data_IF_461284134879
#
_entry.id   IF_461284134879
#
_cell.length_a   1.000
_cell.length_b   1.000
_cell.length_c   1.000
_cell.angle_alpha   90.00
_cell.angle_beta   90.00
_cell.angle_gamma   90.00
#
_symmetry.space_group_name_H-M   'P 1'
#
loop_
_entity.id
_entity.type
_entity.pdbx_description
1 polymer ?
#
# COMPACT_ATOMS: atom_id res chain seq x y z
N UNK A 1 1.30 12.25 3.32
CA UNK A 1 0.89 12.15 2.14
C UNK A 1 -0.87 12.50 1.68
N UNK A 2 -1.80 11.52 2.67
CA UNK A 2 -2.84 11.54 2.35
C UNK A 2 -3.31 12.98 2.51
N UNK A 3 -3.09 13.90 3.80
CA UNK A 3 -3.04 15.22 4.18
C UNK A 3 -2.72 15.79 2.89
N UNK A 4 -1.58 15.93 2.73
CA UNK A 4 -1.09 16.80 1.77
C UNK A 4 -1.42 16.70 0.49
N UNK A 5 -1.58 15.82 -0.02
CA UNK A 5 -1.92 15.46 -1.49
C UNK A 5 -3.66 15.99 -1.53
N UNK A 6 -4.33 16.18 -0.64
CA UNK A 6 -5.76 16.72 -0.22
C UNK A 6 -5.43 18.48 -0.27
N UNK A 7 -4.34 18.65 0.50
CA UNK A 7 -4.46 20.24 0.35
C UNK A 7 -4.65 20.63 -1.08
N UNK A 8 -3.26 20.06 -1.69
CA UNK A 8 -2.98 20.06 -3.21
C UNK A 8 -3.37 19.96 -4.56
N UNK A 9 -4.49 19.22 -4.16
CA UNK A 9 -5.93 18.81 -5.30
C UNK A 9 -5.45 17.49 -5.68
N UNK A 10 -4.67 16.95 -5.30
CA UNK A 10 -4.25 15.09 -5.69
C UNK A 10 -4.75 14.53 -5.37
N UNK A 11 -6.21 14.43 -5.06
CA UNK A 11 -6.89 13.17 -4.69
C UNK A 11 -8.02 13.07 -5.96
N UNK A 12 -8.41 11.69 -5.77
CA UNK A 12 -7.98 10.74 -5.17
C UNK A 12 -6.65 9.90 -5.31
N UNK A 13 -6.15 9.02 -4.04
CA UNK A 13 -4.71 8.74 -5.13
C UNK A 13 -4.37 7.35 -5.29
N UNK A 14 -5.44 7.43 -6.40
CA UNK A 14 -5.62 6.06 -7.28
C UNK A 14 -4.39 5.81 -8.00
N UNK A 15 -3.66 6.87 -8.79
CA UNK A 15 -2.71 6.53 -9.50
C UNK A 15 -1.35 6.87 -8.64
N UNK A 16 -1.31 6.45 -7.44
CA UNK A 16 0.12 6.71 -6.95
C UNK A 16 0.33 5.38 -5.60
N UNK A 17 1.27 4.98 -5.79
CA UNK A 17 1.88 4.08 -4.49
C UNK A 17 2.47 4.60 -3.64
N UNK A 18 1.56 4.20 -1.90
CA UNK A 18 2.40 4.90 -1.00
C UNK A 18 3.04 3.92 -0.36
N UNK A 19 4.43 4.24 0.25
CA UNK A 19 6.02 3.72 0.79
C UNK A 19 6.00 3.94 2.41
N UNK A 20 6.32 3.28 3.30
CA UNK A 20 6.25 3.34 4.82
C UNK A 20 7.41 2.88 4.74
N UNK A 21 8.72 3.40 5.81
CA UNK A 21 9.30 3.38 6.24
C UNK A 21 9.45 1.81 7.34
N UNK A 22 8.02 2.18 7.80
CA UNK A 22 7.53 1.07 8.99
C UNK A 22 7.21 -0.45 8.30
N UNK A 23 6.74 -0.88 9.61
CA UNK A 23 5.41 -2.21 9.73
C UNK A 23 4.42 -1.35 8.59
N UNK A 24 3.67 -2.25 8.16
CA UNK A 24 1.90 -1.83 7.53
C UNK A 24 1.20 -2.58 8.76
N UNK A 25 0.25 -1.56 9.60
CA UNK A 25 -0.76 -1.65 10.33
C UNK A 25 -2.39 -1.72 9.59
N UNK A 26 -3.03 -2.26 9.91
CA UNK A 26 -4.43 -2.28 9.91
C UNK A 26 -4.77 -0.99 9.67
N UNK A 27 -4.61 0.25 10.24
CA UNK A 27 -4.96 1.51 10.34
C UNK A 27 -4.16 2.21 9.33
N UNK A 28 -2.69 1.45 9.13
CA UNK A 28 -2.64 2.53 7.67
C UNK A 28 -2.91 1.90 6.22
N UNK A 29 -3.60 0.69 6.57
CA UNK A 29 -4.00 -0.21 5.19
C UNK A 29 -5.52 0.59 5.00
N UNK A 30 -6.07 0.92 6.23
CA UNK A 30 -7.66 1.44 6.02
C UNK A 30 -7.34 2.78 5.36
N UNK A 31 -6.24 3.57 6.45
CA UNK A 31 -6.16 5.03 5.70
C UNK A 31 -5.67 5.30 3.88
N UNK A 32 -4.88 4.27 3.41
CA UNK A 32 -4.47 4.25 2.43
C UNK A 32 -5.70 3.73 1.33
N UNK A 33 -6.15 2.91 2.03
CA UNK A 33 -7.92 2.46 0.96
C UNK A 33 -8.76 3.52 0.85
N UNK A 34 -9.08 4.12 2.38
CA UNK A 34 -10.10 5.20 2.08
C UNK A 34 -9.39 6.91 1.36
N UNK A 35 -8.09 6.94 1.26
CA UNK A 35 -7.70 7.69 0.20
C UNK A 35 -7.75 7.28 -1.05
N UNK A 36 -8.10 6.10 -1.56
CA UNK A 36 -8.61 5.53 -2.84
C UNK A 36 -6.78 5.18 -3.18
N UNK A 37 -5.74 4.43 -2.40
CA UNK A 37 -4.77 4.29 -2.81
C UNK A 37 -4.70 2.55 -3.45
N UNK A 38 -4.13 2.83 -4.76
CA UNK A 38 -4.22 1.03 -5.36
C UNK A 38 -2.93 0.36 -4.56
N UNK A 39 -1.95 1.00 -4.15
CA UNK A 39 -0.50 0.27 -4.11
C UNK A 39 -0.24 0.45 -2.52
N UNK A 40 -0.25 -0.07 -1.47
CA UNK A 40 0.62 0.63 -0.46
C UNK A 40 2.04 -0.85 0.07
N UNK A 41 3.34 0.21 0.12
CA UNK A 41 4.49 -0.75 0.32
C UNK A 41 4.79 -0.28 1.79
N UNK A 42 5.46 -1.29 2.20
CA UNK A 42 5.84 -1.23 3.48
C UNK A 42 7.61 -1.41 3.36
N UNK A 43 8.27 -1.34 4.40
CA UNK A 43 9.88 -1.72 4.15
C UNK A 43 9.79 -2.55 5.51
N UNK A 44 9.04 -2.62 6.27
CA UNK A 44 8.93 -3.86 7.29
C UNK A 44 7.59 -4.78 7.32
N UNK A 45 7.53 -5.26 8.00
CA UNK A 45 6.70 -6.70 7.66
C UNK A 45 5.15 -6.10 8.16
N UNK A 46 4.11 -6.66 7.23
CA UNK A 46 2.81 -6.05 7.57
C UNK A 46 2.24 -7.59 8.75
N UNK A 47 1.04 -6.77 9.53
CA UNK A 47 0.14 -7.74 10.74
C UNK A 47 -0.58 -8.35 9.71
N UNK A 48 -1.07 -9.52 10.43
CA UNK A 48 -1.92 -10.28 9.59
C UNK A 48 -3.18 -9.43 9.68
N UNK A 49 -3.77 -8.73 10.29
CA UNK A 49 -4.58 -8.49 10.50
C UNK A 49 -4.79 -7.17 8.73
N UNK A 50 -3.49 -6.04 8.66
CA UNK A 50 -3.51 -5.46 7.57
C UNK A 50 -3.17 -6.30 6.34
N UNK A 51 -2.96 -7.50 5.85
CA UNK A 51 -3.33 -8.25 5.13
C UNK A 51 -4.32 -8.75 4.87
N UNK A 52 -5.37 -9.19 5.79
CA UNK A 52 -6.53 -9.48 5.50
C UNK A 52 -7.48 -8.37 5.21
N UNK A 53 -7.10 -6.93 5.88
CA UNK A 53 -7.91 -6.13 5.25
C UNK A 53 -7.39 -5.33 4.04
N UNK A 54 -6.21 -5.74 3.54
CA UNK A 54 -6.16 -5.47 2.38
C UNK A 54 -6.45 -6.44 1.22
N UNK A 55 -6.82 -7.44 1.52
CA UNK A 55 -7.31 -7.89 0.80
C UNK A 55 -8.98 -7.74 0.62
N UNK A 56 -9.37 -7.40 1.32
CA UNK A 56 -10.86 -6.90 1.46
C UNK A 56 -11.44 -5.83 1.17
N UNK A 57 -10.26 -4.55 1.16
CA UNK A 57 -10.37 -3.39 -0.02
C UNK A 57 -9.49 -3.54 -1.15
N UNK A 58 -9.69 -4.41 -1.59
CA UNK A 58 -9.21 -4.15 -2.97
C UNK A 58 -7.78 -3.97 -2.93
N UNK A 59 -6.56 -3.55 -2.21
CA UNK A 59 -5.57 -2.77 -2.05
C UNK A 59 -4.15 -3.56 -2.60
N UNK A 60 -3.42 -3.35 -3.00
CA UNK A 60 -2.45 -4.26 -2.77
C UNK A 60 -1.36 -4.10 -1.90
N UNK A 61 -1.03 -4.89 -1.36
CA UNK A 61 -0.49 -4.81 -0.06
C UNK A 61 1.43 -5.53 -0.20
N UNK A 62 2.26 -4.70 -0.01
CA UNK A 62 3.88 -4.91 -0.45
C UNK A 62 4.16 -4.78 0.87
N UNK A 63 5.39 -6.10 1.01
CA UNK A 63 5.64 -5.57 2.51
C UNK A 63 7.68 -6.56 2.01
N UNK A 64 8.49 -5.82 3.51
CA UNK A 64 9.71 -6.11 3.17
C UNK A 64 10.37 -5.45 1.72
N UNK A 65 9.78 -4.48 1.60
CA UNK A 65 10.44 -3.65 0.65
C UNK A 65 11.84 -3.33 0.47
N UNK A 66 12.81 -3.78 0.29
CA UNK A 66 14.00 -3.36 0.21
C UNK A 66 15.07 -3.48 -1.21
N UNK A 67 15.75 -2.76 -2.19
CA UNK A 67 16.70 -3.26 -2.51
C UNK A 67 15.51 -3.31 -4.32
N UNK A 68 15.82 -4.20 -4.77
CA UNK A 68 15.09 -5.21 -6.33
C UNK A 68 14.13 -6.66 -5.19
N UNK A 69 13.87 -6.52 -4.28
CA UNK A 69 12.88 -7.02 -3.64
C UNK A 69 12.03 -6.56 -2.54
N UNK A 70 10.82 -7.48 -2.45
CA UNK A 70 9.78 -7.59 -1.75
C UNK A 70 8.73 -8.59 -1.72
N UNK A 71 8.09 -8.87 -1.26
CA UNK A 71 6.84 -9.36 -0.85
C UNK A 71 5.31 -8.73 -1.33
N UNK A 72 4.46 -9.85 -2.34
CA UNK A 72 3.49 -9.31 -2.87
C UNK A 72 2.66 -10.55 -1.52
N UNK A 73 1.67 -9.44 -0.78
CA UNK A 73 0.51 -10.07 0.46
C UNK A 73 -1.13 -10.12 -0.44
N UNK A 74 -1.23 -9.33 -1.40
CA UNK A 74 -2.32 -9.21 -2.18
C UNK A 74 -2.74 -8.19 -2.87
N UNK A 75 -3.60 -9.13 -4.25
CA UNK A 75 -3.66 -8.32 -5.25
C UNK A 75 -2.76 -8.36 -6.26
N UNK A 76 -1.88 -9.06 -6.10
CA UNK A 76 -0.72 -9.18 -6.92
C UNK A 76 -1.11 -9.15 -8.69
N UNK A 77 -2.07 -8.61 -9.05
CA UNK A 77 -2.34 -8.42 -10.61
C UNK A 77 -1.86 -7.32 -11.22
N UNK A 78 -1.79 -6.15 -10.17
CA UNK A 78 -1.36 -4.57 -10.13
C UNK A 78 0.10 -4.70 -10.52
N UNK A 79 1.38 -5.88 -10.57
CA UNK A 79 2.37 -6.09 -10.44
C UNK A 79 2.81 -6.32 -11.63
N UNK A 80 3.75 -5.59 -12.66
CA UNK A 80 4.64 -6.64 -13.64
C UNK A 80 6.21 -6.89 -13.07
N UNK A 81 6.25 -8.15 -13.38
CA UNK A 81 7.38 -8.51 -12.82
C UNK A 81 9.16 -8.88 -13.87
N UNK A 82 8.52 -8.80 -14.90
CA UNK A 82 9.03 -9.10 -16.36
C UNK A 82 9.41 -7.75 -16.56
N UNK A 83 11.24 -8.25 -16.79
CA UNK A 83 11.88 -6.67 -17.08
C UNK A 83 12.27 -6.28 -18.49
#
# INVERSE_FOLDING_TARGET
VVGASLLSGQFPLSEQVVLVSGRASFELVQKAAMAGVAILAAVGAPSSLAVDAADEFGLTLLGFVRNERFNIYTHAQRINTEL
#
